data_IF_846867764410
#
_entry.id   IF_846867764410
#
_cell.length_a   1.000
_cell.length_b   1.000
_cell.length_c   1.000
_cell.angle_alpha   90.00
_cell.angle_beta   90.00
_cell.angle_gamma   90.00
#
_symmetry.space_group_name_H-M   'P 1'
#
loop_
_entity.id
_entity.type
_entity.pdbx_description
1 polymer ?
#
# COMPACT_ATOMS: atom_id res chain seq x y z
N UNK A 1 26.81 22.19 -2.77
CA UNK A 1 25.24 21.69 -2.23
C UNK A 1 24.07 20.66 -3.08
N UNK A 2 24.22 19.84 -2.22
CA UNK A 2 22.97 19.35 -3.22
C UNK A 2 22.07 19.48 -3.78
N UNK A 3 21.50 19.63 -5.51
CA UNK A 3 20.27 20.02 -5.65
C UNK A 3 19.30 19.91 -5.36
N UNK A 4 17.98 20.75 -4.54
CA UNK A 4 16.66 20.15 -4.08
C UNK A 4 16.37 20.26 -5.66
N UNK A 5 15.12 18.99 -5.73
CA UNK A 5 14.38 18.75 -6.44
C UNK A 5 12.87 18.16 -6.37
N UNK A 6 11.71 18.25 -6.67
CA UNK A 6 10.29 18.29 -6.55
C UNK A 6 10.10 16.44 -7.04
N UNK A 7 9.39 16.14 -6.26
CA UNK A 7 9.77 14.77 -6.34
C UNK A 7 8.33 13.70 -6.06
N UNK A 8 7.75 13.04 -7.48
CA UNK A 8 6.44 12.52 -6.49
C UNK A 8 6.17 10.77 -6.47
N UNK A 9 6.00 10.52 -5.34
CA UNK A 9 5.48 9.41 -4.61
C UNK A 9 4.16 8.67 -4.98
N UNK A 10 4.13 8.08 -5.44
CA UNK A 10 3.06 7.27 -5.63
C UNK A 10 2.78 6.07 -4.47
N UNK A 11 1.81 6.22 -3.81
CA UNK A 11 1.42 5.01 -2.89
C UNK A 11 1.60 5.71 -1.85
N UNK A 12 1.16 5.72 -0.66
CA UNK A 12 1.45 5.62 1.12
C UNK A 12 1.53 4.12 1.64
N UNK A 13 2.05 3.14 1.50
CA UNK A 13 2.35 1.78 2.03
C UNK A 13 3.86 2.09 2.17
N UNK A 14 4.40 1.02 2.79
CA UNK A 14 5.67 1.28 3.02
C UNK A 14 6.94 1.50 2.85
N UNK A 15 6.78 1.10 1.44
CA UNK A 15 7.95 1.74 0.46
C UNK A 15 7.88 2.57 0.24
N UNK A 16 6.93 4.00 0.08
CA UNK A 16 6.66 4.86 0.06
C UNK A 16 7.29 6.04 0.84
N UNK A 17 6.52 5.23 2.85
CA UNK A 17 7.00 6.19 3.50
C UNK A 17 8.55 6.60 3.85
N UNK A 18 9.56 5.39 3.80
CA UNK A 18 11.12 5.37 3.96
C UNK A 18 11.03 6.29 2.60
N UNK A 19 10.66 5.85 1.71
CA UNK A 19 10.99 6.39 0.45
C UNK A 19 11.31 7.79 0.57
N UNK A 20 9.92 8.61 1.19
CA UNK A 20 9.67 9.87 1.06
C UNK A 20 10.30 9.96 2.55
N UNK A 21 10.58 9.92 3.34
CA UNK A 21 11.51 10.05 4.33
C UNK A 21 13.31 10.13 4.17
N UNK A 22 13.41 9.46 3.29
CA UNK A 22 14.61 9.82 2.83
C UNK A 22 14.95 11.20 1.48
N UNK A 23 14.26 11.22 0.85
CA UNK A 23 14.10 12.78 -0.02
C UNK A 23 13.89 13.29 0.67
N UNK A 24 13.15 13.73 2.11
CA UNK A 24 12.72 14.48 2.73
C UNK A 24 14.49 14.89 3.59
N UNK A 25 15.40 13.79 3.92
CA UNK A 25 16.05 14.03 4.71
C UNK A 25 17.35 15.09 3.77
N UNK A 26 17.00 14.58 2.57
CA UNK A 26 18.40 15.15 1.65
C UNK A 26 17.45 16.17 0.68
N UNK A 27 16.69 16.91 1.88
CA UNK A 27 15.94 18.51 0.95
C UNK A 27 15.52 18.49 0.35
N UNK A 28 14.79 17.33 -0.59
CA UNK A 28 13.83 17.21 -1.72
C UNK A 28 12.44 17.67 -1.30
N UNK A 29 12.08 18.48 -2.45
CA UNK A 29 10.21 18.80 -2.29
C UNK A 29 9.60 17.70 -2.64
N UNK A 30 8.65 16.72 -1.63
CA UNK A 30 8.22 15.68 -2.06
C UNK A 30 6.73 16.00 -1.72
N UNK A 31 5.76 15.60 -2.38
CA UNK A 31 4.59 15.11 -2.59
C UNK A 31 4.03 13.82 -3.00
N UNK A 32 3.23 13.65 -1.88
CA UNK A 32 2.78 11.51 -1.83
C UNK A 32 1.82 11.45 -2.34
N UNK A 33 0.83 10.63 -3.61
CA UNK A 33 -0.38 10.20 -3.92
C UNK A 33 -0.98 9.23 -3.46
N UNK A 34 -1.92 8.98 -2.87
CA UNK A 34 -3.12 7.52 -2.26
C UNK A 34 -3.91 8.08 -2.31
N UNK A 35 -4.34 6.72 -2.99
CA UNK A 35 -6.01 6.18 -3.86
C UNK A 35 -6.95 6.18 -2.64
N UNK A 36 -6.58 5.82 -0.96
CA UNK A 36 -7.11 5.35 -0.20
C UNK A 36 -6.91 6.73 0.52
N UNK A 37 -8.24 6.45 1.83
CA UNK A 37 -7.94 7.82 2.93
C UNK A 37 -7.14 7.54 4.05
N UNK A 38 -6.24 6.94 4.19
CA UNK A 38 -5.13 6.33 5.28
C UNK A 38 -3.91 6.06 4.70
N UNK A 39 -3.05 5.81 4.92
CA UNK A 39 -1.55 4.99 5.05
C UNK A 39 -1.95 3.31 5.41
N UNK A 40 -0.66 3.22 4.75
CA UNK A 40 -0.76 1.15 5.26
C UNK A 40 -0.40 0.45 3.92
N UNK A 41 -0.70 1.25 2.69
CA UNK A 41 -0.77 -0.20 1.42
C UNK A 41 -1.50 -1.60 2.02
N UNK A 42 -0.85 -2.26 1.56
CA UNK A 42 -1.13 -3.81 2.06
C UNK A 42 -2.12 -4.00 3.22
N UNK A 43 -0.96 -3.29 4.44
CA UNK A 43 -1.07 -3.56 5.98
C UNK A 43 -2.88 -2.76 6.59
N UNK A 44 -3.55 -2.29 5.90
CA UNK A 44 -4.58 -2.08 5.59
C UNK A 44 -5.47 -2.89 5.26
N UNK A 45 -6.08 -3.98 6.32
CA UNK A 45 -7.27 -4.91 6.04
C UNK A 45 -8.13 -4.52 5.75
N UNK A 46 -9.43 -5.07 4.68
CA UNK A 46 -10.39 -4.44 4.20
C UNK A 46 -11.40 -5.99 4.00
N UNK A 47 -12.58 -5.82 4.67
CA UNK A 47 -13.08 -7.23 4.85
C UNK A 47 -13.61 -7.39 3.13
N UNK A 48 -13.55 -6.28 2.22
CA UNK A 48 -14.45 -6.40 0.96
C UNK A 48 -13.21 -7.53 0.37
N UNK A 49 -14.04 -7.85 -1.18
CA UNK A 49 -13.21 -8.65 -1.88
C UNK A 49 -14.61 -8.28 -2.94
N UNK A 50 -13.63 -8.77 -4.47
CA UNK A 50 -13.72 -8.17 -5.56
C UNK A 50 -14.98 -9.45 -5.89
N UNK A 51 -15.70 -9.29 -6.74
CA UNK A 51 -16.94 -9.63 -7.31
C UNK A 51 -16.52 -10.94 -8.04
N UNK A 52 -15.52 -10.96 -8.56
CA UNK A 52 -14.98 -11.48 -9.27
C UNK A 52 -14.01 -12.64 -8.58
N UNK A 53 -14.24 -13.77 -8.40
CA UNK A 53 -13.44 -14.80 -7.25
C UNK A 53 -11.95 -14.80 -7.78
N UNK A 54 -11.65 -14.57 -9.24
CA UNK A 54 -10.47 -15.08 -9.73
C UNK A 54 -9.95 -13.74 -10.10
N UNK A 55 -10.33 -12.58 -10.00
CA UNK A 55 -10.09 -11.21 -10.33
C UNK A 55 -9.91 -11.09 -11.66
N UNK A 56 -10.15 -11.72 -12.99
CA UNK A 56 -9.88 -11.80 -14.18
C UNK A 56 -10.90 -10.72 -14.81
N UNK A 57 -11.49 -10.68 -14.12
CA UNK A 57 -12.39 -9.09 -15.19
C UNK A 57 -11.80 -8.15 -14.73
N UNK A 58 -11.15 -6.88 -16.17
CA UNK A 58 -10.75 -5.95 -16.22
C UNK A 58 -11.74 -4.75 -15.42
N UNK A 59 -12.55 -4.75 -15.79
CA UNK A 59 -14.21 -4.07 -15.12
C UNK A 59 -13.95 -3.93 -13.79
N UNK A 60 -14.06 -4.70 -13.06
CA UNK A 60 -13.84 -5.20 -11.80
C UNK A 60 -13.60 -4.20 -10.74
N UNK A 61 -14.32 -3.57 -9.50
CA UNK A 61 -13.77 -3.04 -8.33
C UNK A 61 -12.92 -3.21 -7.65
N UNK A 62 -11.13 -2.83 -8.04
CA UNK A 62 -10.36 -3.44 -7.32
C UNK A 62 -10.03 -3.27 -5.62
N UNK A 63 -10.17 -4.27 -5.39
CA UNK A 63 -9.64 -4.29 -3.67
C UNK A 63 -7.93 -4.42 -3.11
N UNK A 64 -7.98 -3.10 -2.83
CA UNK A 64 -6.38 -3.18 -3.17
C UNK A 64 -5.41 -4.25 -2.06
N UNK A 65 -6.12 -4.34 -0.65
CA UNK A 65 -5.24 -5.56 -0.10
C UNK A 65 -5.72 -6.80 0.15
N UNK A 66 -4.87 -7.79 -0.20
CA UNK A 66 -4.62 -9.12 -0.12
C UNK A 66 -5.11 -9.86 1.44
N UNK A 67 -5.02 -9.12 2.48
CA UNK A 67 -5.03 -9.41 4.29
C UNK A 67 -6.11 -10.16 4.50
N UNK A 68 -5.88 -11.41 4.42
CA UNK A 68 -6.92 -12.02 5.74
C UNK A 68 -7.15 -11.87 7.05
N UNK A 69 -7.93 -11.79 7.54
CA UNK A 69 -8.71 -11.23 9.46
C UNK A 69 -7.19 -11.71 10.20
N UNK A 70 -6.88 -12.88 10.21
CA UNK A 70 -5.99 -13.67 11.00
C UNK A 70 -4.72 -13.44 10.62
N UNK A 71 -3.67 -13.02 9.60
CA UNK A 71 -2.76 -12.97 9.67
C UNK A 71 -1.76 -12.55 10.42
N UNK A 72 -0.46 -13.62 10.39
CA UNK A 72 0.48 -12.88 11.86
C UNK A 72 1.64 -12.51 10.52
N UNK A 73 2.42 -11.72 10.48
CA UNK A 73 3.97 -11.34 9.92
C UNK A 73 4.46 -12.54 9.76
N UNK A 74 5.29 -12.80 8.63
CA UNK A 74 5.64 -14.23 8.61
C UNK A 74 7.32 -14.26 9.31
N UNK A 75 7.36 -13.12 9.63
CA UNK A 75 8.83 -12.23 9.76
C UNK A 75 8.70 -11.98 11.45
N UNK A 76 9.79 -12.35 12.29
CA UNK A 76 9.74 -11.66 13.52
C UNK A 76 9.89 -9.76 13.72
N UNK A 77 9.48 -9.47 14.65
CA UNK A 77 9.01 -7.81 14.44
C UNK A 77 10.46 -7.44 14.53
N UNK A 78 11.61 -7.75 15.01
CA UNK A 78 13.36 -7.39 15.40
C UNK A 78 13.78 -7.20 13.89
N UNK A 79 13.71 -7.92 12.48
CA UNK A 79 13.99 -7.86 11.65
C UNK A 79 12.99 -6.82 10.38
N UNK A 80 11.81 -6.96 10.45
CA UNK A 80 10.98 -5.90 10.13
C UNK A 80 11.06 -4.40 10.47
N UNK A 81 11.29 -4.24 11.19
CA UNK A 81 11.95 -2.71 11.60
C UNK A 81 12.78 -1.56 10.92
N UNK A 82 13.15 -0.48 10.60
CA UNK A 82 14.01 0.15 10.06
C UNK A 82 15.69 0.47 10.79
N UNK A 83 16.19 0.15 10.52
CA UNK A 83 17.97 0.29 10.85
C UNK A 83 18.02 1.43 11.77
N UNK A 84 16.96 2.65 11.40
CA UNK A 84 17.01 3.61 12.26
C UNK A 84 15.55 3.45 12.92
N UNK A 85 14.51 3.13 12.72
CA UNK A 85 13.77 3.00 13.37
C UNK A 85 12.99 1.83 13.67
N UNK A 86 13.40 1.08 14.72
CA UNK A 86 13.44 -0.08 15.05
C UNK A 86 11.58 -0.43 15.39
N UNK A 87 10.95 -1.64 15.29
CA UNK A 87 10.02 -2.39 14.99
C UNK A 87 9.53 -2.33 16.67
N UNK A 88 9.63 -1.78 17.65
CA UNK A 88 9.01 -1.65 19.31
C UNK A 88 7.75 -1.97 19.58
N UNK A 89 7.15 -3.16 20.09
CA UNK A 89 6.00 -3.37 20.90
C UNK A 89 5.79 -1.51 21.49
N UNK A 90 4.54 -1.01 20.86
CA UNK A 90 4.29 -0.03 21.51
C UNK A 90 2.79 -0.15 22.52
N UNK A 91 2.83 -0.07 23.99
CA UNK A 91 2.04 0.14 24.60
C UNK A 91 1.06 0.74 24.28
N UNK A 92 -0.30 0.53 23.67
CA UNK A 92 -1.30 1.80 23.54
C UNK A 92 -2.23 1.55 24.76
N UNK A 93 -2.20 2.80 25.81
CA UNK A 93 -3.13 2.57 26.91
C UNK A 93 -4.51 2.31 26.58
N UNK A 94 -5.03 2.04 25.44
CA UNK A 94 -6.37 1.73 24.97
C UNK A 94 -6.18 -0.46 24.90
N UNK A 95 -5.07 -0.91 24.53
CA UNK A 95 -5.24 -2.13 24.51
C UNK A 95 -4.91 -2.89 25.56
N UNK A 96 -4.16 -2.28 26.44
CA UNK A 96 -3.89 -3.06 27.96
C UNK A 96 -2.63 -3.68 27.85
N UNK A 97 -2.37 -4.07 29.38
CA UNK A 97 -1.05 -4.90 28.96
C UNK A 97 -1.35 -6.08 27.61
N UNK A 98 -0.90 -5.50 26.78
CA UNK A 98 -0.60 -6.74 25.58
C UNK A 98 0.88 -7.79 25.63
N UNK A 99 0.35 -8.82 25.52
CA UNK A 99 1.83 -9.71 25.04
C UNK A 99 1.74 -9.45 23.56
N UNK A 100 2.96 -8.69 23.55
CA UNK A 100 3.65 -8.14 22.18
C UNK A 100 3.96 -9.44 21.16
N UNK A 101 3.14 -10.00 20.23
CA UNK A 101 3.63 -11.33 19.17
C UNK A 101 5.49 -11.02 18.79
N UNK A 102 6.08 -11.60 19.11
CA UNK A 102 6.84 -12.05 18.06
C UNK A 102 6.61 -11.79 16.58
N UNK A 103 5.96 -12.45 16.22
CA UNK A 103 5.09 -12.46 14.90
C UNK A 103 3.89 -11.63 14.99
N UNK A 104 3.91 -10.22 14.67
CA UNK A 104 2.85 -9.15 14.74
C UNK A 104 1.55 -9.91 14.22
N UNK A 105 0.61 -9.05 14.52
CA UNK A 105 -0.80 -9.32 13.99
C UNK A 105 -0.65 -7.99 12.37
N UNK A 106 -1.12 -7.86 11.58
CA UNK A 106 -1.64 -7.35 10.29
C UNK A 106 -1.58 -5.62 11.19
N UNK A 107 -2.52 -5.58 12.68
CA UNK A 107 -2.82 -4.37 12.98
C UNK A 107 -1.34 -3.78 13.69
N UNK A 108 -0.65 -4.34 14.54
CA UNK A 108 0.84 -4.02 14.91
C UNK A 108 1.63 -3.32 13.80
N UNK A 109 1.39 -3.79 12.78
CA UNK A 109 2.35 -3.84 11.75
C UNK A 109 1.66 -2.43 11.09
N UNK A 110 0.31 -2.10 11.31
CA UNK A 110 -0.10 -1.03 10.82
C UNK A 110 0.28 0.11 11.35
N UNK A 111 -0.27 -0.15 12.73
CA UNK A 111 0.54 0.81 13.85
C UNK A 111 1.62 1.31 13.40
N UNK A 112 2.45 0.29 13.47
CA UNK A 112 3.96 1.03 13.63
C UNK A 112 4.32 1.52 12.34
N UNK A 113 3.47 1.63 10.78
CA UNK A 113 3.55 2.27 9.86
C UNK A 113 2.92 3.53 10.13
N UNK A 114 1.80 3.77 10.69
CA UNK A 114 1.32 4.94 11.11
C UNK A 114 1.87 5.71 12.14
N UNK A 115 3.13 4.97 13.15
CA UNK A 115 3.93 5.82 14.10
C UNK A 115 5.35 6.45 13.02
N UNK A 116 5.48 5.48 12.72
CA UNK A 116 6.72 6.18 11.37
C UNK A 116 6.15 7.23 10.41
N UNK A 117 5.31 7.34 10.00
CA UNK A 117 4.90 8.30 9.16
C UNK A 117 4.39 9.70 10.22
N UNK A 118 4.10 9.15 11.10
CA UNK A 118 3.99 10.74 12.05
C UNK A 118 5.01 10.74 12.82
N UNK A 119 5.64 10.26 13.38
CA UNK A 119 7.32 10.47 14.09
C UNK A 119 8.11 11.51 12.39
N UNK A 120 8.00 11.21 11.89
CA UNK A 120 8.77 11.97 10.74
C UNK A 120 8.05 12.48 10.15
N UNK A 121 7.01 13.24 9.99
CA UNK A 121 6.09 14.20 9.89
C UNK A 121 5.86 14.29 7.67
N UNK A 122 5.47 12.32 8.00
CA UNK A 122 5.03 12.35 6.25
C UNK A 122 3.73 12.48 6.05
N UNK A 123 3.09 12.50 7.45
CA UNK A 123 1.16 13.17 6.92
C UNK A 123 1.20 14.06 6.16
N UNK A 124 1.58 15.12 6.56
CA UNK A 124 1.35 16.59 5.74
C UNK A 124 1.77 16.70 4.44
N UNK A 125 2.50 15.22 3.86
CA UNK A 125 3.18 15.69 2.75
C UNK A 125 2.29 14.50 1.67
N UNK A 126 0.75 13.65 2.30
CA UNK A 126 0.34 12.46 1.82
C UNK A 126 -0.94 13.18 1.55
N UNK A 127 -1.43 13.73 -0.33
CA UNK A 127 -2.43 14.11 -0.80
C UNK A 127 -3.57 12.43 -0.68
N UNK A 128 -4.30 12.33 0.14
CA UNK A 128 -4.97 10.93 0.47
C UNK A 128 -6.35 11.35 -0.62
N UNK A 129 -7.03 10.46 -1.12
CA UNK A 129 -7.85 10.20 -1.87
C UNK A 129 -7.75 10.44 -2.81
N UNK A 130 -6.79 10.66 -3.88
CA UNK A 130 -5.74 11.06 -5.10
C UNK A 130 -5.08 9.90 -5.58
N UNK A 131 -5.60 9.38 -6.62
CA UNK A 131 -4.80 8.26 -7.53
C UNK A 131 -4.46 8.83 -8.20
N UNK A 132 -3.63 8.92 -8.78
CA UNK A 132 -2.35 8.66 -9.85
C UNK A 132 -2.95 7.60 -11.26
N UNK A 133 -3.02 8.33 -12.07
CA UNK A 133 -3.88 7.45 -13.33
C UNK A 133 -2.91 7.84 -15.03
N UNK A 134 -1.75 8.72 -14.21
CA UNK A 134 -0.96 8.84 -15.62
C UNK A 134 0.45 9.50 -15.18
N UNK A 135 1.80 8.64 -15.92
CA UNK A 135 2.82 9.21 -15.57
C UNK A 135 3.44 9.48 -17.06
N UNK A 136 3.89 10.56 -17.61
CA UNK A 136 4.76 10.90 -18.80
C UNK A 136 6.14 11.48 -18.57
N UNK A 137 6.85 11.79 -19.01
CA UNK A 137 7.52 12.44 -19.60
C UNK A 137 6.75 13.80 -20.33
N UNK A 138 7.36 15.28 -20.14
CA UNK A 138 6.82 16.31 -20.60
C UNK A 138 7.41 16.54 -21.56
N UNK A 139 6.84 16.86 -22.65
CA UNK A 139 7.16 17.24 -24.11
C UNK A 139 8.18 18.45 -23.97
N UNK A 140 8.69 18.83 -23.34
CA UNK A 140 9.69 20.11 -23.46
C UNK A 140 11.38 19.93 -22.87
N UNK A 141 11.83 20.00 -24.37
CA UNK A 141 13.09 19.10 -24.98
C UNK A 141 14.07 20.09 -23.73
N UNK A 142 13.66 21.32 -22.91
CA UNK A 142 14.85 22.48 -22.24
C UNK A 142 14.64 21.49 -20.96
N UNK A 143 14.07 20.51 -20.49
CA UNK A 143 14.06 20.37 -19.17
C UNK A 143 13.23 18.95 -18.83
N UNK A 144 13.97 17.73 -18.57
CA UNK A 144 13.18 16.25 -18.38
C UNK A 144 12.67 16.81 -17.13
N UNK A 145 11.00 16.30 -17.09
CA UNK A 145 10.78 16.77 -16.25
C UNK A 145 9.29 15.86 -16.60
N UNK A 146 8.65 15.24 -15.51
CA UNK A 146 7.46 14.11 -15.39
C UNK A 146 6.05 15.11 -15.16
N UNK A 147 5.00 14.90 -15.79
CA UNK A 147 3.59 15.06 -16.05
C UNK A 147 3.17 13.79 -15.22
N UNK A 148 2.36 14.16 -14.27
CA UNK A 148 2.13 13.22 -13.04
C UNK A 148 0.09 13.62 -13.48
N UNK A 149 -0.58 12.99 -13.64
CA UNK A 149 -1.62 13.64 -13.48
C UNK A 149 -2.49 12.17 -12.49
N UNK A 150 -3.59 12.75 -11.93
CA UNK A 150 -4.21 12.35 -11.03
C UNK A 150 -6.10 12.50 -10.69
N UNK A 151 -6.76 11.62 -9.76
CA UNK A 151 -8.09 12.72 -9.72
C UNK A 151 -8.12 12.00 -8.48
N UNK A 152 -8.76 13.12 -7.82
CA UNK A 152 -8.82 12.94 -6.26
C UNK A 152 -10.62 13.23 -6.19
N UNK A 153 -11.23 12.31 -5.46
CA UNK A 153 -12.21 12.54 -4.80
C UNK A 153 -12.91 13.60 -4.55
N UNK A 154 -12.35 14.48 -3.93
CA UNK A 154 -12.58 16.19 -3.31
C UNK A 154 -12.20 17.22 -4.33
N UNK A 155 -11.67 17.35 -5.08
CA UNK A 155 -10.42 18.13 -6.40
C UNK A 155 -11.41 18.11 -7.78
N UNK A 156 -11.53 16.49 -8.13
CA UNK A 156 -11.41 16.19 -9.59
C UNK A 156 -9.89 16.06 -9.81
N UNK A 157 -9.86 16.28 -11.02
CA UNK A 157 -8.54 15.86 -12.12
C UNK A 157 -7.77 16.70 -12.13
N UNK A 158 -6.53 16.35 -11.78
CA UNK A 158 -5.46 17.34 -11.90
C UNK A 158 -4.05 16.96 -12.39
N UNK A 159 -3.09 18.07 -12.91
CA UNK A 159 -1.64 17.70 -13.92
C UNK A 159 -0.67 18.53 -13.15
N UNK A 160 0.17 18.11 -12.92
CA UNK A 160 1.57 18.60 -12.03
C UNK A 160 2.70 17.89 -12.53
N UNK A 161 3.80 19.09 -12.11
CA UNK A 161 4.72 18.80 -12.69
C UNK A 161 6.23 18.49 -11.48
N UNK A 162 6.99 17.03 -12.13
CA UNK A 162 7.97 17.11 -10.97
C UNK A 162 9.19 16.66 -11.91
N UNK A 163 10.55 16.62 -11.24
CA UNK A 163 11.83 16.30 -11.58
C UNK A 163 11.80 15.06 -11.71
N UNK A 164 11.65 14.36 -10.77
CA UNK A 164 11.67 12.73 -10.10
C UNK A 164 9.98 11.90 -9.94
N UNK A 165 9.87 10.89 -10.27
CA UNK A 165 8.65 10.60 -9.72
C UNK A 165 9.74 9.18 -9.16
N UNK A 166 8.63 8.44 -8.06
CA UNK A 166 9.15 7.10 -7.27
C UNK A 166 7.65 6.28 -7.80
N UNK A 167 7.82 5.35 -7.93
CA UNK A 167 6.36 4.62 -8.04
C UNK A 167 6.51 3.55 -6.92
N UNK A 168 5.47 3.48 -6.12
CA UNK A 168 5.25 2.88 -4.56
C UNK A 168 4.54 1.86 -4.88
N UNK A 169 3.58 1.80 -5.63
CA UNK A 169 2.22 1.27 -5.72
C UNK A 169 1.99 0.27 -5.08
N UNK A 170 2.60 -0.94 -5.03
CA UNK A 170 2.52 -2.19 -4.31
C UNK A 170 2.44 -2.86 -5.69
N UNK A 171 2.73 -4.70 -6.20
CA UNK A 171 2.73 -5.72 -6.61
C UNK A 171 2.11 -6.61 -6.19
N UNK A 172 1.23 -6.54 -4.96
CA UNK A 172 0.48 -8.18 -4.56
C UNK A 172 -1.21 -7.79 -4.44
N UNK A 173 -1.67 -6.58 -5.62
CA UNK A 173 -3.23 -6.87 -5.89
C UNK A 173 -3.31 -7.06 -6.78
N UNK A 174 -2.78 -7.28 -7.90
CA UNK A 174 -2.98 -8.11 -9.28
C UNK A 174 -2.61 -9.24 -8.84
N UNK A 175 -3.41 -10.26 -9.57
CA UNK A 175 -3.49 -11.56 -9.36
C UNK A 175 -3.14 -12.26 -10.27
N UNK A 176 -1.96 -13.11 -10.51
CA UNK A 176 -1.80 -14.11 -10.99
C UNK A 176 -2.04 -15.70 -11.16
N UNK A 177 -3.15 -16.21 -12.15
CA UNK A 177 -3.40 -17.43 -12.33
C UNK A 177 -2.54 -18.33 -12.70
N UNK A 178 -2.32 -19.48 -12.24
CA UNK A 178 -1.82 -20.62 -12.64
C UNK A 178 -2.31 -21.37 -13.61
N UNK A 179 -1.64 -21.97 -14.85
CA UNK A 179 -2.27 -22.76 -15.85
C UNK A 179 -2.64 -24.13 -15.27
N UNK A 180 -3.61 -24.90 -14.74
CA UNK A 180 -4.00 -26.24 -14.38
C UNK A 180 -4.82 -27.09 -15.54
N UNK A 181 -4.38 -28.17 -16.20
CA UNK A 181 -5.10 -28.73 -17.00
C UNK A 181 -6.54 -29.43 -16.62
N UNK A 182 -7.36 -29.14 -17.40
CA UNK A 182 -8.77 -29.85 -17.40
C UNK A 182 -9.49 -28.90 -16.13
N UNK A 183 -9.05 -27.89 -15.65
CA UNK A 183 -9.33 -26.88 -14.39
C UNK A 183 -11.43 -26.13 -14.71
N UNK A 184 -10.92 -25.95 -16.29
CA UNK A 184 -12.00 -25.81 -16.73
C UNK A 184 -13.23 -26.21 -16.74
N UNK A 185 -13.19 -27.78 -15.99
CA UNK A 185 -14.05 -29.26 -16.33
C UNK A 185 -14.51 -29.26 -15.07
N UNK A 186 -13.62 -28.39 -13.72
CA UNK A 186 -13.61 -28.99 -12.84
C UNK A 186 -15.02 -28.49 -11.89
N UNK A 187 -15.94 -28.82 -11.37
CA UNK A 187 -17.05 -28.38 -10.84
C UNK A 187 -17.18 -27.63 -9.58
N UNK A 188 -16.14 -27.99 -8.81
CA UNK A 188 -15.80 -26.78 -7.51
C UNK A 188 -15.35 -25.49 -7.44
N UNK A 189 -15.36 -25.07 -6.49
CA UNK A 189 -15.09 -23.73 -6.06
C UNK A 189 -13.67 -22.93 -6.28
N UNK A 190 -13.62 -22.16 -7.30
CA UNK A 190 -12.41 -21.57 -7.50
C UNK A 190 -12.08 -20.11 -7.20
N UNK A 191 -10.88 -19.66 -6.67
CA UNK A 191 -10.77 -18.37 -5.79
C UNK A 191 -9.13 -17.98 -6.09
N UNK A 192 -8.79 -16.70 -6.12
CA UNK A 192 -7.65 -16.77 -5.97
C UNK A 192 -7.50 -16.21 -4.49
N UNK A 193 -5.85 -16.10 -4.14
CA UNK A 193 -5.92 -15.64 -2.52
C UNK A 193 -5.80 -14.26 -2.31
N UNK A 194 -5.76 -13.52 -3.31
CA UNK A 194 -6.77 -12.18 -2.98
C UNK A 194 -7.77 -11.85 -2.77
N UNK A 195 -8.74 -12.72 -2.92
CA UNK A 195 -9.98 -12.62 -1.95
C UNK A 195 -10.01 -13.33 -0.99
N UNK A 196 -9.51 -13.87 -0.61
CA UNK A 196 -9.68 -14.93 0.90
C UNK A 196 -9.73 -13.79 2.02
N UNK A 197 -10.08 -13.98 3.16
CA UNK A 197 -10.50 -13.41 4.09
C UNK A 197 -10.81 -14.05 5.51
N UNK A 198 -11.54 -14.68 5.40
CA UNK A 198 -11.72 -15.93 6.47
C UNK A 198 -12.07 -16.94 6.51
N UNK A 199 -11.95 -18.41 7.12
CA UNK A 199 -11.94 -19.69 6.84
C UNK A 199 -13.80 -19.95 7.42
N UNK A 200 -14.66 -19.33 7.87
CA UNK A 200 -15.29 -19.54 7.73
C UNK A 200 -16.39 -20.00 6.56
N UNK A 201 -16.47 -19.61 5.49
CA UNK A 201 -16.83 -19.76 4.07
C UNK A 201 -16.17 -21.68 3.55
N UNK A 202 -15.13 -21.72 4.27
CA UNK A 202 -14.68 -22.98 4.01
C UNK A 202 -15.13 -24.18 4.99
N UNK A 203 -15.69 -23.90 6.13
CA UNK A 203 -16.04 -24.94 7.25
C UNK A 203 -17.31 -26.08 6.96
N UNK A 204 -16.83 -27.03 6.68
CA UNK A 204 -17.69 -28.24 6.96
C UNK A 204 -18.72 -28.63 8.02
N UNK A 205 -20.21 -27.93 7.50
CA UNK A 205 -21.17 -28.40 8.23
C UNK A 205 -21.65 -29.83 8.69
N UNK A 206 -21.74 -30.30 9.42
CA UNK A 206 -21.84 -31.65 10.00
C UNK A 206 -23.44 -31.54 10.29
#
# INVERSE_FOLDING_TARGET
MKRAVKVAVIGAGLASLVTARELKREGHEVVIYEKSDRVGGLWVYDPQVEDDPLSLDPNRKIVHSSLFRSVLATFPREIMGFSDYPFFPVDDENHGTTIHAEFPPHEEVLHFLNHFAKDFELIQLIRFNTQVTRVALSNDDEKCSWVVESVSKNVGSASELFQAVTVCSGHFTLPRLAELPGIDQWPGKQIHSHNYREPSSFEIRF
#
